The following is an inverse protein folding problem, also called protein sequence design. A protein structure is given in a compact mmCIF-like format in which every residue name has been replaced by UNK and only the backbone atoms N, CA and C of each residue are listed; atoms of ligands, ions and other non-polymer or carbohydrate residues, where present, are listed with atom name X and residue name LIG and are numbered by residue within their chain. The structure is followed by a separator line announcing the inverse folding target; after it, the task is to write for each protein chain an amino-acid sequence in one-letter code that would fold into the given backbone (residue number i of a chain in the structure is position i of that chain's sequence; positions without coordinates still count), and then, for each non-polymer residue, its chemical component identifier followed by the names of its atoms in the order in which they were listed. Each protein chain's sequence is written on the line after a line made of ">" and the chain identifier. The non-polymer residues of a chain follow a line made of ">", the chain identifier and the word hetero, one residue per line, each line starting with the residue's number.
data_IF_736442414432
#
_entry.id   IF_736442414432
#
_cell.length_a   1.000
_cell.length_b   1.000
_cell.length_c   1.000
_cell.angle_alpha   90.00
_cell.angle_beta   90.00
_cell.angle_gamma   90.00
#
_symmetry.space_group_name_H-M   'P 1'
#
loop_
_entity.id
_entity.type
_entity.pdbx_description
1 polymer ?
#
# COMPACT_ATOMS: atom_id res chain seq x y z
N UNK A 1 12.94 18.55 -1.85
CA UNK A 1 14.47 18.86 -0.53
C UNK A 1 15.82 18.42 -1.68
N UNK A 2 16.54 18.55 -1.12
CA UNK A 2 17.97 18.60 -1.87
C UNK A 2 18.10 16.86 -1.96
N UNK A 3 18.71 16.22 -2.56
CA UNK A 3 18.89 14.92 -2.68
C UNK A 3 20.56 14.47 -2.89
N UNK A 4 21.06 14.05 -1.66
CA UNK A 4 22.54 13.85 -1.76
C UNK A 4 23.26 13.40 -3.88
N UNK A 5 24.61 13.95 -3.69
CA UNK A 5 24.69 13.61 -5.21
C UNK A 5 25.58 12.57 -5.24
N UNK A 6 25.61 11.20 -5.55
CA UNK A 6 27.06 10.63 -5.50
C UNK A 6 27.19 9.40 -6.92
N UNK A 7 28.57 9.49 -7.28
CA UNK A 7 28.85 8.80 -8.44
C UNK A 7 29.08 7.80 -8.16
N UNK A 8 29.01 6.67 -9.13
CA UNK A 8 29.36 5.15 -9.08
C UNK A 8 30.95 5.18 -8.29
N UNK A 9 32.14 6.15 -8.87
CA UNK A 9 33.54 6.08 -9.09
C UNK A 9 33.64 6.55 -7.35
N UNK A 10 33.04 7.71 -7.09
CA UNK A 10 32.79 7.63 -5.79
C UNK A 10 32.57 6.98 -4.79
N UNK A 11 31.49 5.87 -5.02
CA UNK A 11 31.03 5.01 -4.16
C UNK A 11 32.11 3.91 -4.08
N UNK A 12 32.33 3.51 -5.59
CA UNK A 12 33.76 2.58 -5.47
C UNK A 12 34.90 2.97 -4.14
N UNK A 13 35.01 4.11 -4.04
CA UNK A 13 36.18 5.07 -3.69
C UNK A 13 36.03 5.02 -2.57
N UNK A 14 34.82 5.50 -2.06
CA UNK A 14 34.48 5.94 -0.20
C UNK A 14 33.18 4.58 0.22
N UNK A 15 33.42 3.67 -0.72
CA UNK A 15 32.61 2.33 0.29
C UNK A 15 34.53 1.78 1.02
N UNK A 16 34.21 1.68 2.23
CA UNK A 16 35.18 0.80 3.21
C UNK A 16 35.11 -0.44 3.51
N UNK A 17 35.97 -1.04 3.77
CA UNK A 17 36.31 -2.35 4.12
C UNK A 17 34.99 -3.01 5.38
N UNK A 18 34.20 -2.21 6.17
CA UNK A 18 33.41 -2.31 6.87
C UNK A 18 31.79 -2.10 6.27
N UNK A 19 32.35 -0.95 5.01
CA UNK A 19 30.64 -0.94 4.26
C UNK A 19 30.55 -2.13 3.71
N UNK A 20 31.54 -2.93 2.96
CA UNK A 20 31.43 -3.59 1.83
C UNK A 20 30.99 -5.02 2.89
N UNK A 21 31.53 -5.30 4.19
CA UNK A 21 31.00 -6.48 4.76
C UNK A 21 29.54 -5.96 5.11
N UNK A 22 29.12 -4.76 5.55
CA UNK A 22 27.61 -4.31 5.76
C UNK A 22 26.44 -4.48 4.68
N UNK A 23 27.02 -4.20 3.24
CA UNK A 23 26.22 -4.22 2.44
C UNK A 23 26.11 -5.46 1.77
N UNK A 24 26.36 -6.64 2.61
CA UNK A 24 26.00 -8.08 2.55
C UNK A 24 25.33 -8.59 3.00
N UNK A 25 25.43 -7.75 4.41
CA UNK A 25 24.15 -8.04 5.41
C UNK A 25 22.97 -6.90 5.07
N UNK A 26 22.92 -5.88 4.07
CA UNK A 26 22.16 -5.03 3.72
C UNK A 26 22.48 -4.61 2.79
N UNK A 27 22.21 -5.08 1.48
CA UNK A 27 22.21 -4.67 -0.12
C UNK A 27 22.45 -3.61 -0.20
N UNK A 28 20.92 -2.72 0.12
CA UNK A 28 20.33 -1.82 -0.28
C UNK A 28 20.84 -0.53 0.32
N UNK A 29 21.83 -0.53 1.49
CA UNK A 29 22.43 0.43 2.37
C UNK A 29 23.43 1.11 2.21
N UNK A 30 23.83 1.63 1.48
CA UNK A 30 25.53 2.17 1.30
C UNK A 30 26.00 2.88 2.52
N UNK A 31 26.92 2.01 2.88
CA UNK A 31 27.96 2.75 3.91
C UNK A 31 29.39 3.64 3.41
N UNK A 32 29.40 5.03 3.39
CA UNK A 32 30.50 5.36 2.96
C UNK A 32 31.59 6.22 4.09
N UNK A 33 32.49 6.56 3.93
CA UNK A 33 33.57 7.19 4.66
C UNK A 33 33.33 8.85 4.27
N UNK A 34 32.82 9.58 4.91
CA UNK A 34 32.02 10.94 5.02
C UNK A 34 33.49 11.39 5.78
N UNK A 35 34.28 10.60 6.30
CA UNK A 35 35.67 11.78 7.04
C UNK A 35 36.65 12.44 5.74
N UNK A 36 36.79 11.65 4.49
CA UNK A 36 37.34 12.12 3.41
C UNK A 36 36.74 13.06 2.74
N UNK A 37 37.33 14.60 2.36
CA UNK A 37 37.02 15.39 1.81
C UNK A 37 36.56 14.78 0.27
N UNK A 38 36.91 13.48 -0.49
CA UNK A 38 37.18 13.52 -1.77
C UNK A 38 35.72 12.82 -1.94
N UNK A 39 35.18 11.85 -0.49
CA UNK A 39 33.93 11.65 -1.05
C UNK A 39 32.86 12.67 -0.58
N UNK A 40 33.04 13.53 -0.24
CA UNK A 40 31.81 15.20 0.01
C UNK A 40 30.70 14.55 -1.27
N UNK A 41 29.76 14.80 -1.17
CA UNK A 41 28.86 14.99 -2.47
C UNK A 41 29.04 16.05 -3.48
N UNK A 42 28.85 15.37 -4.65
CA UNK A 42 28.82 16.14 -5.90
C UNK A 42 27.84 17.04 -5.72
N UNK A 43 28.37 18.05 -6.73
CA UNK A 43 27.30 19.07 -7.01
C UNK A 43 27.14 19.05 -8.64
N UNK A 44 25.66 19.05 -9.07
CA UNK A 44 25.21 19.31 -10.32
C UNK A 44 25.56 20.58 -10.42
N UNK A 45 25.73 20.84 -12.08
CA UNK A 45 25.79 22.61 -12.66
C UNK A 45 24.72 23.10 -12.39
N UNK A 46 23.64 22.65 -12.48
CA UNK A 46 21.85 23.09 -12.18
C UNK A 46 21.61 22.84 -10.70
N UNK A 47 21.85 22.52 -9.97
CA UNK A 47 21.70 22.25 -8.59
C UNK A 47 21.45 23.41 -7.81
N UNK A 48 20.72 24.09 -7.18
CA UNK A 48 20.40 24.83 -6.17
C UNK A 48 21.41 24.47 -4.91
N UNK A 49 21.53 23.93 -4.28
CA UNK A 49 22.06 23.05 -3.34
C UNK A 49 23.92 22.42 -3.61
N UNK A 50 24.72 23.27 -3.16
CA UNK A 50 25.89 22.05 -2.77
C UNK A 50 25.85 21.08 -2.06
N UNK A 51 26.15 19.84 -2.96
CA UNK A 51 26.64 18.40 -2.57
C UNK A 51 24.76 17.98 -3.51
N UNK A 52 23.91 18.41 -4.05
CA UNK A 52 22.80 17.91 -4.05
C UNK A 52 23.01 17.74 -5.74
N UNK A 53 21.62 16.49 -6.28
CA UNK A 53 21.58 16.49 -7.35
C UNK A 53 21.00 17.83 -8.53
N UNK A 54 21.19 17.87 -9.57
CA UNK A 54 20.58 18.87 -10.34
C UNK A 54 19.13 18.60 -10.89
N UNK A 55 17.85 19.36 -11.22
CA UNK A 55 17.09 18.81 -11.64
C UNK A 55 16.75 18.41 -13.03
N UNK A 56 17.52 18.80 -13.78
CA UNK A 56 18.17 17.86 -15.17
C UNK A 56 18.62 16.10 -14.94
N UNK A 57 18.60 15.62 -13.73
CA UNK A 57 19.18 14.31 -13.58
C UNK A 57 18.28 13.91 -12.76
N UNK A 58 16.96 14.75 -11.88
CA UNK A 58 15.99 13.78 -11.44
C UNK A 58 14.91 13.24 -12.06
N UNK A 59 14.21 12.31 -11.85
CA UNK A 59 13.24 11.69 -12.56
C UNK A 59 12.41 12.51 -12.90
N UNK A 60 11.91 12.96 -13.97
CA UNK A 60 10.60 13.56 -14.41
C UNK A 60 10.30 13.06 -15.75
N UNK A 61 8.51 13.13 -15.09
CA UNK A 61 7.61 12.50 -16.51
C UNK A 61 6.12 13.93 -16.42
N UNK A 62 6.12 14.05 -17.58
CA UNK A 62 4.65 15.15 -17.90
C UNK A 62 3.94 14.50 -18.24
N UNK A 63 2.41 13.85 -17.95
CA UNK A 63 1.40 13.24 -19.33
C UNK A 63 0.20 14.18 -18.52
N UNK A 64 -0.78 13.71 -19.99
CA UNK A 64 -2.31 14.37 -20.01
C UNK A 64 -3.20 13.20 -19.92
N UNK A 65 -3.12 11.80 -19.26
CA UNK A 65 -3.63 11.50 -18.66
C UNK A 65 -3.38 10.64 -17.13
N UNK A 66 -2.42 10.23 -16.80
CA UNK A 66 -1.70 9.88 -15.62
C UNK A 66 -0.41 10.19 -15.25
N UNK A 67 -0.27 10.07 -13.71
CA UNK A 67 0.93 9.66 -13.11
C UNK A 67 1.16 9.35 -12.01
N UNK A 68 1.31 8.69 -11.13
CA UNK A 68 1.32 7.95 -10.05
C UNK A 68 2.68 7.13 -9.30
N UNK A 69 2.85 7.66 -8.01
CA UNK A 69 3.53 6.85 -7.51
C UNK A 69 3.19 6.63 -6.00
N UNK A 70 3.54 4.98 -5.26
CA UNK A 70 3.08 4.01 -4.57
C UNK A 70 3.98 4.23 -3.62
N UNK A 71 5.16 4.58 -3.42
CA UNK A 71 6.62 4.32 -2.87
C UNK A 71 7.43 3.56 -3.25
N UNK A 72 7.31 2.77 -4.53
CA UNK A 72 8.01 2.48 -5.14
C UNK A 72 9.33 2.86 -6.11
N UNK A 73 9.96 2.34 -6.80
CA UNK A 73 10.58 3.12 -7.66
C UNK A 73 10.29 3.99 -8.72
N UNK A 74 10.43 5.41 -8.58
CA UNK A 74 9.97 6.09 -9.88
C UNK A 74 10.34 5.73 -10.99
N UNK A 75 10.91 4.77 -11.61
CA UNK A 75 10.83 4.20 -13.28
C UNK A 75 9.63 3.83 -13.68
N UNK A 76 8.66 3.81 -12.74
CA UNK A 76 7.20 3.46 -12.95
C UNK A 76 6.36 4.58 -12.71
N UNK A 77 6.33 5.56 -13.04
CA UNK A 77 5.82 6.47 -12.87
C UNK A 77 4.23 6.14 -13.35
N UNK A 78 4.42 5.61 -14.87
CA UNK A 78 3.53 5.99 -15.88
C UNK A 78 3.29 4.27 -16.13
N UNK A 79 2.43 3.93 -16.18
CA UNK A 79 2.51 2.36 -16.97
C UNK A 79 3.33 2.11 -18.47
N UNK A 80 2.47 2.80 -19.05
CA UNK A 80 3.54 2.91 -20.79
C UNK A 80 4.06 4.35 -20.95
N UNK A 81 5.04 4.48 -19.90
CA UNK A 81 6.29 5.79 -20.21
C UNK A 81 7.20 5.51 -19.14
N UNK A 82 7.91 4.56 -18.94
CA UNK A 82 8.48 4.23 -17.85
C UNK A 82 10.01 5.11 -17.92
N UNK A 83 10.58 5.48 -16.87
CA UNK A 83 11.69 6.92 -16.73
C UNK A 83 12.59 5.36 -16.82
N UNK A 84 14.20 6.22 -17.17
CA UNK A 84 15.10 5.45 -17.41
C UNK A 84 16.00 6.91 -16.71
N UNK A 85 17.24 6.36 -17.17
CA UNK A 85 18.58 7.32 -16.53
C UNK A 85 18.86 8.26 -15.54
N UNK A 86 17.92 8.26 -14.62
CA UNK A 86 18.31 9.15 -13.25
C UNK A 86 18.94 8.29 -12.18
N UNK A 87 19.82 8.83 -11.40
CA UNK A 87 20.33 8.07 -10.07
C UNK A 87 19.48 7.33 -9.65
N UNK A 88 20.95 6.21 -9.25
CA UNK A 88 20.51 5.01 -8.71
C UNK A 88 19.44 5.57 -6.63
N UNK A 89 19.87 6.17 -6.43
CA UNK A 89 19.15 7.02 -4.78
C UNK A 89 17.92 6.75 -5.20
N UNK A 90 17.00 7.21 -6.25
CA UNK A 90 15.93 7.16 -6.45
C UNK A 90 15.27 5.82 -6.86
N UNK A 91 15.84 5.17 -6.42
CA UNK A 91 15.14 3.41 -6.81
C UNK A 91 15.69 2.72 -8.11
N UNK A 92 15.61 1.61 -8.42
CA UNK A 92 16.25 1.01 -9.31
C UNK A 92 15.18 1.22 -10.78
N UNK A 93 15.55 1.64 -11.70
CA UNK A 93 14.51 1.72 -13.12
C UNK A 93 14.79 0.40 -13.38
N UNK A 94 13.86 -0.08 -13.87
CA UNK A 94 13.21 -0.91 -14.68
C UNK A 94 13.58 -2.68 -14.45
N UNK A 95 14.84 -2.60 -13.54
CA UNK A 95 14.76 -3.97 -13.27
C UNK A 95 14.50 -4.45 -11.94
N UNK A 96 13.68 -3.97 -10.95
CA UNK A 96 12.81 -4.95 -9.96
C UNK A 96 11.33 -4.64 -10.20
N UNK A 97 10.61 -5.60 -9.80
CA UNK A 97 9.40 -6.35 -9.81
C UNK A 97 8.83 -4.43 -8.94
N UNK A 98 7.34 -4.55 -9.23
CA UNK A 98 6.79 -3.75 -8.43
C UNK A 98 6.04 -4.28 -7.32
N UNK A 99 5.50 -3.93 -6.52
CA UNK A 99 4.55 -4.42 -5.23
C UNK A 99 3.66 -4.63 -5.94
N UNK A 100 2.69 -5.48 -5.26
CA UNK A 100 1.20 -5.71 -5.19
C UNK A 100 0.41 -4.56 -5.30
N UNK A 101 0.60 -3.66 -4.50
CA UNK A 101 -0.15 -2.70 -4.14
C UNK A 101 0.32 -1.29 -4.98
N UNK A 102 1.80 -1.40 -6.04
CA UNK A 102 1.69 -0.24 -7.01
C UNK A 102 1.48 -1.01 -8.36
N UNK A 103 1.20 -2.10 -8.48
CA UNK A 103 0.72 -2.84 -9.43
C UNK A 103 -1.07 -2.38 -9.83
N UNK A 104 -1.36 -2.58 -8.69
CA UNK A 104 -2.87 -2.45 -8.51
C UNK A 104 -3.59 -1.04 -9.06
N UNK A 105 -2.61 0.19 -8.13
CA UNK A 105 -2.49 1.36 -8.71
C UNK A 105 -2.78 1.67 -9.91
N UNK A 106 -1.84 1.50 -10.47
CA UNK A 106 -1.36 1.80 -12.41
C UNK A 106 -2.39 0.69 -12.81
N UNK A 107 -2.86 -0.05 -12.16
CA UNK A 107 -4.21 -1.22 -12.78
C UNK A 107 -5.26 0.05 -12.87
N UNK A 108 -5.85 0.49 -11.49
CA UNK A 108 -7.02 1.12 -11.76
C UNK A 108 -6.82 2.38 -12.54
N UNK A 109 -5.79 3.60 -12.22
CA UNK A 109 -6.04 4.55 -13.45
C UNK A 109 -5.83 3.87 -14.94
N UNK A 110 -5.41 2.82 -15.20
CA UNK A 110 -5.83 2.35 -16.56
C UNK A 110 -7.50 1.88 -17.09
N UNK A 111 -7.68 1.29 -15.94
CA UNK A 111 -9.38 0.71 -16.12
C UNK A 111 -10.18 1.68 -15.60
N UNK A 112 -9.88 2.76 -15.15
CA UNK A 112 -10.77 4.27 -14.90
C UNK A 112 -10.41 4.93 -16.15
N UNK A 113 -9.58 5.14 -17.06
CA UNK A 113 -8.81 5.49 -18.68
C UNK A 113 -9.80 4.88 -19.84
N UNK A 114 -9.63 3.67 -19.36
CA UNK A 114 -10.16 2.94 -20.02
C UNK A 114 -12.12 2.34 -20.20
N UNK A 115 -12.54 3.01 -18.80
CA UNK A 115 -13.99 2.82 -18.52
C UNK A 115 -14.55 1.17 -18.67
N UNK A 116 -13.30 0.34 -17.58
CA UNK A 116 -13.56 -1.29 -17.32
C UNK A 116 -13.46 -0.99 -15.93
N UNK A 117 -13.55 -0.23 -15.14
CA UNK A 117 -13.42 0.02 -13.56
C UNK A 117 -14.50 -0.59 -12.47
N UNK A 118 -16.38 -0.48 -14.11
CA UNK A 118 -17.39 -0.37 -13.63
C UNK A 118 -18.08 0.79 -13.03
N UNK A 119 -17.09 2.36 -12.90
CA UNK A 119 -17.83 3.35 -13.00
C UNK A 119 -18.33 3.82 -13.61
N UNK A 120 -19.39 5.03 -14.16
CA UNK A 120 -19.97 5.76 -15.45
C UNK A 120 -18.67 6.25 -16.20
N UNK A 121 -18.64 6.23 -17.39
CA UNK A 121 -17.74 6.96 -18.41
C UNK A 121 -16.32 6.83 -18.12
N UNK A 122 -15.99 7.57 -18.19
CA UNK A 122 -13.95 7.50 -18.15
C UNK A 122 -13.55 8.77 -17.46
N UNK A 123 -14.05 9.64 -17.31
CA UNK A 123 -13.74 10.73 -16.60
C UNK A 123 -13.10 10.45 -14.90
N UNK A 124 -11.84 10.64 -14.79
CA UNK A 124 -11.80 10.97 -13.58
C UNK A 124 -12.13 12.03 -12.73
N UNK A 125 -13.78 11.66 -12.26
CA UNK A 125 -14.33 12.88 -11.26
C UNK A 125 -13.70 12.97 -9.62
N UNK A 126 -13.72 14.46 -9.51
CA UNK A 126 -13.53 14.03 -7.55
C UNK A 126 -14.36 12.99 -7.24
N UNK A 127 -15.74 12.93 -7.31
CA UNK A 127 -16.77 11.85 -6.47
C UNK A 127 -15.72 10.40 -6.77
N UNK A 128 -15.69 9.99 -8.23
CA UNK A 128 -15.37 8.69 -8.61
C UNK A 128 -13.89 8.52 -7.91
N UNK A 129 -13.11 9.60 -7.85
CA UNK A 129 -11.66 9.20 -7.19
C UNK A 129 -11.65 8.63 -5.67
N UNK A 130 -12.66 9.69 -5.44
CA UNK A 130 -12.59 9.39 -3.89
C UNK A 130 -13.36 7.67 -3.17
N UNK A 131 -14.03 7.46 -3.99
CA UNK A 131 -14.57 6.27 -4.15
C UNK A 131 -13.49 4.85 -4.42
N UNK A 132 -12.79 5.70 -5.32
CA UNK A 132 -11.90 4.56 -6.21
C UNK A 132 -10.61 3.97 -4.59
N UNK A 133 -10.21 4.95 -4.23
CA UNK A 133 -9.18 4.90 -3.56
C UNK A 133 -9.80 4.13 -2.08
N UNK A 134 -10.60 4.17 -1.64
CA UNK A 134 -11.13 3.76 -0.65
C UNK A 134 -12.64 2.22 -1.13
N UNK A 135 -12.38 1.47 -1.88
CA UNK A 135 -12.95 0.46 -2.49
C UNK A 135 -12.43 -0.77 -2.07
N UNK A 136 -11.25 -0.57 -1.09
CA UNK A 136 -10.42 -1.63 -0.33
C UNK A 136 -10.03 -2.72 -1.47
N UNK A 137 -9.59 -2.95 -2.90
CA UNK A 137 -9.57 -3.83 -3.41
C UNK A 137 -8.20 -4.78 -3.11
N UNK A 138 -8.08 -5.85 -3.17
CA UNK A 138 -6.59 -6.91 -2.84
C UNK A 138 -6.14 -7.58 -4.58
N UNK A 139 -5.26 -6.93 -4.79
CA UNK A 139 -4.58 -7.35 -6.03
C UNK A 139 -4.18 -8.77 -6.29
N UNK A 140 -3.63 -9.51 -5.04
CA UNK A 140 -3.42 -10.61 -4.82
C UNK A 140 -3.96 -11.73 -5.17
N UNK A 141 -5.50 -11.74 -4.75
CA UNK A 141 -6.74 -12.21 -4.57
C UNK A 141 -6.96 -12.17 -6.09
N UNK A 142 -7.44 -10.86 -6.89
CA UNK A 142 -7.72 -10.61 -8.11
C UNK A 142 -7.06 -11.18 -9.01
N UNK A 143 -5.51 -11.71 -8.60
CA UNK A 143 -4.56 -12.44 -9.63
C UNK A 143 -4.38 -13.37 -9.32
N UNK A 144 -4.84 -14.24 -8.28
CA UNK A 144 -4.18 -15.58 -7.95
C UNK A 144 -5.15 -16.59 -7.12
N UNK A 145 -6.30 -15.91 -6.34
CA UNK A 145 -7.67 -17.02 -5.26
C UNK A 145 -7.80 -17.93 -6.39
N UNK A 146 -7.99 -18.02 -7.44
CA UNK A 146 -8.89 -19.20 -8.14
C UNK A 146 -7.48 -20.25 -8.12
N UNK A 147 -6.21 -19.79 -8.79
CA UNK A 147 -5.21 -20.76 -8.62
C UNK A 147 -4.98 -21.00 -7.45
N UNK A 148 -4.43 -20.71 -6.35
CA UNK A 148 -4.04 -21.16 -5.00
C UNK A 148 -5.35 -21.57 -4.43
N UNK A 149 -6.96 -21.91 -4.54
CA UNK A 149 -7.99 -22.44 -4.29
C UNK A 149 -7.79 -23.98 -4.61
N UNK A 150 -7.07 -24.30 -6.52
CA UNK A 150 -7.57 -24.99 -6.95
C UNK A 150 -6.29 -26.22 -6.24
N UNK A 151 -5.23 -25.32 -6.03
CA UNK A 151 -4.16 -25.97 -4.90
C UNK A 151 -4.60 -26.14 -3.89
N UNK A 152 -5.04 -25.63 -3.02
CA UNK A 152 -4.92 -25.82 -1.55
C UNK A 152 -6.57 -26.14 -0.60
N UNK A 153 -7.93 -26.22 -1.76
CA UNK A 153 -9.02 -27.02 -1.40
C UNK A 153 -9.11 -28.34 -2.18
N UNK A 154 -8.16 -29.20 -2.33
CA UNK A 154 -8.52 -30.45 -3.13
C UNK A 154 -8.75 -31.54 -2.23
N UNK A 155 -9.00 -31.29 -0.77
CA UNK A 155 -8.78 -32.26 0.34
C UNK A 155 -9.74 -31.33 1.39
N UNK A 156 -10.69 -31.67 2.47
CA UNK A 156 -11.05 -31.49 3.31
C UNK A 156 -9.97 -30.78 4.23
N UNK A 157 -8.89 -31.69 4.36
CA UNK A 157 -7.48 -31.31 5.28
C UNK A 157 -6.63 -30.96 4.70
N UNK A 158 -5.88 -30.36 5.78
CA UNK A 158 -4.20 -30.06 5.33
C UNK A 158 -3.39 -30.64 6.31
N UNK A 159 -2.37 -31.57 6.38
CA UNK A 159 -1.53 -32.34 7.04
C UNK A 159 -0.38 -30.80 7.38
N UNK A 160 -0.45 -30.16 8.50
CA UNK A 160 0.38 -28.58 9.00
C UNK A 160 1.33 -29.19 9.49
N UNK A 161 3.06 -28.94 9.04
CA UNK A 161 4.08 -29.26 10.39
C UNK A 161 4.04 -29.03 11.21
N UNK A 162 4.28 -29.68 12.09
CA UNK A 162 3.70 -29.09 13.28
C UNK A 162 2.75 -29.17 14.37
N UNK A 163 1.94 -28.97 13.41
CA UNK A 163 0.16 -29.33 13.80
C UNK A 163 -0.94 -29.94 13.60
N UNK A 164 -0.69 -31.21 12.70
CA UNK A 164 -1.38 -31.97 12.62
C UNK A 164 -2.19 -31.53 11.57
N UNK A 165 -3.64 -32.33 11.63
CA UNK A 165 -4.19 -32.47 10.38
C UNK A 165 -5.41 -30.97 10.89
N UNK A 166 -5.74 -30.14 9.39
CA UNK A 166 -6.24 -28.89 10.11
C UNK A 166 -7.58 -28.83 8.95
N UNK A 167 -9.01 -28.90 9.18
CA UNK A 167 -9.63 -28.82 8.33
C UNK A 167 -10.07 -27.70 7.96
N UNK A 168 -9.71 -27.01 6.66
CA UNK A 168 -10.10 -26.05 5.79
C UNK A 168 -11.30 -25.82 4.92
N UNK A 169 -12.30 -26.94 5.24
CA UNK A 169 -13.82 -26.78 4.72
C UNK A 169 -14.13 -25.44 4.76
N UNK A 170 -14.58 -24.46 5.82
CA UNK A 170 -15.24 -23.56 5.68
C UNK A 170 -14.55 -22.68 5.69
N UNK A 171 -13.03 -22.34 5.44
CA UNK A 171 -11.93 -21.62 4.97
C UNK A 171 -12.00 -21.34 3.33
N UNK A 172 -12.25 -22.35 2.92
CA UNK A 172 -12.33 -23.03 1.53
C UNK A 172 -13.49 -22.31 0.67
N UNK A 173 -14.81 -22.52 1.66
CA UNK A 173 -16.01 -22.18 1.42
C UNK A 173 -16.09 -20.22 1.42
N UNK A 174 -15.58 -20.00 2.72
CA UNK A 174 -15.51 -18.63 2.60
C UNK A 174 -14.87 -17.64 1.31
N UNK A 175 -13.14 -18.28 1.24
CA UNK A 175 -13.16 -17.81 0.09
C UNK A 175 -13.17 -17.94 -0.94
N UNK A 176 -14.09 -18.74 -1.77
CA UNK A 176 -14.99 -18.96 -2.61
C UNK A 176 -15.83 -17.52 -3.03
N UNK A 177 -16.78 -17.59 -1.74
CA UNK A 177 -17.70 -16.63 -1.78
C UNK A 177 -17.12 -15.02 -1.62
N UNK A 178 -15.58 -14.87 -1.07
CA UNK A 178 -15.54 -13.57 -1.00
C UNK A 178 -15.28 -13.01 -2.27
N UNK A 179 -15.62 -11.35 -2.08
CA UNK A 179 -15.74 -10.64 -3.12
C UNK A 179 -14.09 -9.80 -3.26
N UNK A 180 -13.03 -10.44 -2.88
CA UNK A 180 -11.68 -10.16 -3.32
C UNK A 180 -11.54 -8.03 -2.44
N UNK A 181 -12.41 -7.91 -1.80
CA UNK A 181 -12.25 -6.43 -1.38
C UNK A 181 -12.13 -6.54 0.67
N UNK A 182 -11.21 -5.69 1.19
CA UNK A 182 -11.26 -5.59 2.41
C UNK A 182 -12.36 -3.97 2.99
N UNK A 183 -13.46 -4.32 2.52
CA UNK A 183 -14.51 -3.42 2.62
C UNK A 183 -15.35 -4.04 4.20
N UNK A 184 -15.87 -3.14 5.17
CA UNK A 184 -16.40 -3.22 6.34
C UNK A 184 -17.31 -4.59 6.74
N UNK A 185 -18.22 -4.58 5.47
CA UNK A 185 -19.02 -5.80 5.16
C UNK A 185 -18.45 -7.16 4.23
N UNK A 186 -16.84 -6.87 3.88
CA UNK A 186 -16.46 -8.01 2.59
C UNK A 186 -16.62 -8.93 4.17
N UNK A 187 -16.67 -10.55 3.82
CA UNK A 187 -16.38 -11.50 4.28
C UNK A 187 -15.38 -12.44 3.75
N UNK A 188 -14.58 -12.73 4.98
CA UNK A 188 -13.66 -13.92 4.45
C UNK A 188 -12.12 -13.25 4.43
N UNK A 189 -12.11 -12.25 4.03
CA UNK A 189 -10.74 -10.99 3.95
C UNK A 189 -9.93 -11.55 4.70
N UNK A 190 -9.83 -11.62 5.59
CA UNK A 190 -8.78 -11.86 6.99
C UNK A 190 -8.07 -13.25 6.74
N UNK A 191 -8.77 -14.31 6.14
CA UNK A 191 -8.60 -15.89 5.77
C UNK A 191 -7.57 -15.61 5.05
N UNK A 192 -7.33 -15.08 3.57
CA UNK A 192 -6.78 -14.21 2.52
C UNK A 192 -5.41 -13.58 2.98
N UNK A 193 -5.74 -12.86 3.70
CA UNK A 193 -4.88 -11.52 4.68
C UNK A 193 -3.67 -12.86 5.31
N UNK A 194 -4.26 -13.90 6.37
CA UNK A 194 -2.86 -14.53 6.93
C UNK A 194 -2.89 -15.78 5.98
N UNK A 195 -3.30 -16.03 4.50
CA UNK A 195 -2.58 -16.69 3.87
C UNK A 195 -1.67 -16.28 2.99
N UNK A 196 -1.78 -15.13 2.11
CA UNK A 196 -0.82 -14.27 1.45
C UNK A 196 0.43 -13.78 2.35
N UNK A 197 0.23 -13.41 3.18
CA UNK A 197 1.16 -12.83 4.28
C UNK A 197 2.41 -13.96 4.62
N UNK A 198 1.78 -15.43 4.64
CA UNK A 198 2.73 -16.40 5.03
C UNK A 198 3.07 -17.18 3.40
N UNK A 199 3.26 -16.42 2.53
CA UNK A 199 3.39 -17.07 1.44
C UNK A 199 5.32 -16.89 1.19
N UNK A 200 6.04 -17.21 1.42
CA UNK A 200 7.44 -17.30 1.28
C UNK A 200 8.29 -17.79 0.50
N UNK A 201 7.74 -18.17 0.06
CA UNK A 201 8.15 -19.18 -1.33
C UNK A 201 9.01 -17.52 -2.60
N UNK A 202 10.10 -18.16 -2.42
CA UNK A 202 10.87 -17.48 -3.88
C UNK A 202 9.80 -17.43 -4.78
N UNK A 203 10.31 -15.78 -5.57
CA UNK A 203 8.91 -15.52 -6.60
C UNK A 203 9.59 -16.31 -7.99
N UNK A 204 10.58 -16.92 -7.77
CA UNK A 204 11.50 -17.60 -9.22
C UNK A 204 10.72 -19.63 -8.81
N UNK A 205 10.07 -19.61 -7.69
CA UNK A 205 9.52 -20.90 -7.60
C UNK A 205 8.20 -20.70 -7.92
N UNK A 206 7.54 -19.49 -7.09
CA UNK A 206 5.90 -19.26 -7.20
C UNK A 206 5.55 -18.88 -8.32
N UNK A 207 6.08 -18.60 -8.93
CA UNK A 207 5.44 -17.78 -10.19
C UNK A 207 5.93 -18.25 -11.45
N UNK A 208 4.75 -19.35 -12.96
CA UNK A 208 5.17 -19.74 -13.33
C UNK A 208 6.06 -18.15 -14.69
N UNK A 209 5.49 -17.40 -15.04
CA UNK A 209 6.26 -16.61 -15.39
C UNK A 209 6.38 -15.22 -14.60
N UNK A 210 8.10 -15.19 -14.82
CA UNK A 210 8.77 -14.51 -13.92
C UNK A 210 8.65 -12.75 -14.43
N UNK A 211 8.64 -12.07 -13.76
CA UNK A 211 9.19 -10.31 -13.95
C UNK A 211 9.62 -10.18 -15.02
N UNK A 212 8.59 -9.36 -16.09
CA UNK A 212 9.12 -9.17 -17.02
C UNK A 212 8.82 -7.09 -17.22
N UNK A 213 9.99 -6.19 -17.08
CA UNK A 213 10.19 -4.88 -17.24
C UNK A 213 9.10 -4.48 -18.59
N UNK A 214 9.20 -5.06 -19.70
CA UNK A 214 8.24 -4.90 -20.77
C UNK A 214 6.64 -4.86 -20.30
N UNK A 215 6.25 -5.72 -19.55
CA UNK A 215 4.72 -5.69 -19.29
C UNK A 215 4.91 -5.81 -17.50
N UNK A 216 5.00 -5.14 -16.77
CA UNK A 216 5.20 -4.61 -15.12
C UNK A 216 4.05 -4.92 -14.25
N UNK A 217 2.77 -4.20 -14.87
CA UNK A 217 1.70 -4.81 -14.17
C UNK A 217 1.23 -5.79 -14.11
N UNK A 218 1.66 -6.94 -15.78
CA UNK A 218 0.89 -8.24 -15.41
C UNK A 218 2.09 -9.19 -15.30
N UNK A 219 3.28 -9.42 -14.83
CA UNK A 219 4.25 -9.81 -14.26
C UNK A 219 5.16 -9.56 -13.02
N UNK A 220 4.86 -10.59 -11.97
CA UNK A 220 5.14 -11.84 -12.32
C UNK A 220 3.74 -12.48 -12.81
N UNK A 221 3.26 -13.43 -13.00
CA UNK A 221 1.95 -14.47 -12.85
C UNK A 221 1.69 -15.96 -13.17
N UNK A 222 0.74 -16.04 -12.79
CA UNK A 222 0.47 -17.61 -12.76
C UNK A 222 1.52 -18.36 -11.65
N UNK A 223 0.53 -18.74 -10.84
CA UNK A 223 1.06 -20.02 -9.58
C UNK A 223 1.85 -21.58 -10.67
N UNK A 224 2.71 -21.89 -9.93
CA UNK A 224 3.27 -22.80 -10.50
C UNK A 224 3.18 -24.04 -9.68
N UNK A 225 2.56 -24.96 -10.42
CA UNK A 225 1.66 -26.40 -9.63
C UNK A 225 2.84 -27.06 -8.65
N UNK A 226 4.19 -27.14 -8.70
CA UNK A 226 5.74 -27.00 -7.80
C UNK A 226 5.31 -26.12 -6.48
N UNK A 227 4.77 -25.28 -6.59
CA UNK A 227 4.16 -24.66 -5.43
C UNK A 227 3.33 -25.20 -4.32
N UNK A 228 2.24 -26.07 -5.18
CA UNK A 228 1.35 -26.49 -4.37
C UNK A 228 1.78 -26.83 -2.77
N UNK A 229 2.62 -27.45 -2.27
CA UNK A 229 2.78 -28.00 -0.79
C UNK A 229 3.05 -27.08 -0.18
N UNK A 230 4.20 -25.88 -0.35
CA UNK A 230 4.59 -24.91 0.04
C UNK A 230 2.94 -23.67 0.07
N UNK A 231 2.14 -23.76 -0.19
CA UNK A 231 0.72 -22.83 -0.39
C UNK A 231 -0.04 -23.73 0.50
N UNK A 232 -0.22 -25.26 0.54
CA UNK A 232 -0.89 -25.88 1.39
C UNK A 232 -0.31 -25.50 2.42
N UNK A 233 0.80 -25.77 2.86
CA UNK A 233 0.98 -25.73 4.65
C UNK A 233 0.93 -24.27 4.94
N UNK A 234 0.85 -23.17 4.28
CA UNK A 234 1.10 -21.58 4.22
C UNK A 234 -0.83 -21.18 4.38
N UNK A 235 -1.57 -21.60 3.87
CA UNK A 235 -3.04 -22.11 4.04
C UNK A 235 -3.48 -22.41 4.98
N UNK A 236 -3.22 -23.89 5.46
CA UNK A 236 -3.81 -24.63 6.73
C UNK A 236 -2.68 -23.90 8.20
N UNK A 237 -1.88 -23.49 7.73
CA UNK A 237 -1.50 -22.56 9.16
C UNK A 237 -1.98 -20.95 9.44
N UNK A 238 -2.39 -20.94 7.92
CA UNK A 238 -3.48 -19.50 7.91
C UNK A 238 -4.87 -20.23 9.00
N UNK A 239 -5.64 -21.20 8.52
CA UNK A 239 -6.73 -21.25 9.25
C UNK A 239 -6.98 -21.79 10.46
N UNK A 240 -5.43 -22.10 10.56
CA UNK A 240 -5.18 -22.78 12.29
C UNK A 240 -4.89 -21.10 12.68
N UNK A 241 -4.41 -20.37 12.42
CA UNK A 241 -4.49 -19.08 13.22
C UNK A 241 -5.60 -17.73 13.38
N UNK A 242 -6.88 -18.19 12.29
CA UNK A 242 -8.13 -17.65 12.30
C UNK A 242 -8.56 -18.39 13.09
N UNK A 243 -8.89 -20.20 13.15
CA UNK A 243 -9.57 -20.91 14.30
C UNK A 243 -9.13 -20.16 15.93
N UNK A 244 -7.38 -20.03 15.98
CA UNK A 244 -7.38 -20.03 17.08
C UNK A 244 -7.75 -18.65 17.76
N UNK A 245 -7.89 -17.60 16.69
CA UNK A 245 -8.86 -16.51 17.24
C UNK A 245 -9.93 -16.14 17.34
N UNK A 246 -10.50 -17.28 17.18
CA UNK A 246 -12.10 -17.33 17.69
C UNK A 246 -13.49 -16.93 16.33
N UNK A 247 -12.50 -15.86 15.70
CA UNK A 247 -13.50 -15.48 14.30
C UNK A 247 -13.58 -16.17 13.75
N UNK A 248 -14.84 -16.53 12.81
CA UNK A 248 -15.65 -17.32 11.85
C UNK A 248 -14.77 -16.94 10.30
N UNK A 249 -14.78 -18.12 9.94
CA UNK A 249 -14.11 -17.94 8.91
C UNK A 249 -14.26 -17.13 7.31
N UNK A 250 -15.78 -16.98 7.50
CA UNK A 250 -16.82 -15.64 6.63
C UNK A 250 -16.89 -14.69 7.85
N UNK A 251 -16.22 -14.30 9.00
CA UNK A 251 -16.54 -12.98 9.28
C UNK A 251 -16.42 -11.74 8.61
N UNK A 252 -17.19 -10.84 8.64
CA UNK A 252 -16.93 -9.54 8.35
C UNK A 252 -15.70 -8.85 8.46
N UNK A 253 -15.43 -8.19 7.91
CA UNK A 253 -13.62 -7.51 7.70
C UNK A 253 -14.32 -6.65 8.89
N UNK A 254 -14.95 -5.60 9.06
CA UNK A 254 -15.16 -4.31 10.38
C UNK A 254 -15.51 -4.99 11.44
N UNK A 255 -15.89 -6.23 12.21
CA UNK A 255 -15.71 -7.21 12.91
C UNK A 255 -14.17 -7.22 13.33
N UNK A 256 -13.06 -7.26 12.55
CA UNK A 256 -11.98 -7.98 13.00
C UNK A 256 -10.79 -6.87 12.52
N UNK A 257 -10.96 -5.82 11.65
CA UNK A 257 -10.60 -5.06 11.92
C UNK A 257 -11.24 -3.47 12.00
N UNK A 258 -10.13 -2.81 13.33
CA UNK A 258 -11.17 -1.39 14.06
C UNK A 258 -9.59 -0.92 14.59
N UNK A 259 -10.48 0.36 14.42
CA UNK A 259 -10.09 1.13 16.13
C UNK A 259 -10.78 1.81 16.96
N UNK A 260 -10.34 1.93 18.15
CA UNK A 260 -11.26 2.06 19.68
C UNK A 260 -10.58 3.45 19.85
N UNK A 261 -11.62 4.33 20.24
CA UNK A 261 -11.84 5.51 20.77
C UNK A 261 -12.91 5.91 21.46
N UNK A 262 -12.56 6.55 22.51
CA UNK A 262 -13.49 6.65 23.88
C UNK A 262 -13.66 5.15 23.83
N UNK A 263 -13.61 3.97 23.71
CA UNK A 263 -13.94 2.82 24.62
C UNK A 263 -15.00 2.43 23.22
N UNK A 264 -15.38 3.19 21.87
CA UNK A 264 -16.13 3.06 21.14
C UNK A 264 -14.71 2.23 20.15
N UNK A 265 -15.59 0.95 19.81
CA UNK A 265 -15.04 0.33 18.42
C UNK A 265 -15.44 0.51 17.38
N UNK A 266 -14.48 1.41 16.21
CA UNK A 266 -15.09 1.96 15.20
C UNK A 266 -14.63 0.90 13.98
N UNK A 267 -15.68 0.12 13.38
CA UNK A 267 -14.94 -0.87 12.04
C UNK A 267 -14.41 0.27 10.63
N UNK A 268 -13.07 -0.62 10.61
CA UNK A 268 -12.62 -0.01 9.33
C UNK A 268 -12.01 -1.07 8.20
N UNK A 269 -11.37 -0.56 7.44
CA UNK A 269 -11.52 -1.15 5.68
C UNK A 269 -10.20 -1.30 5.44
N UNK A 270 -9.51 -2.27 4.34
CA UNK A 270 -8.63 -1.80 3.78
C UNK A 270 -7.40 -3.03 4.18
N UNK A 271 -6.45 -3.02 4.44
CA UNK A 271 -5.69 -3.83 4.58
C UNK A 271 -3.71 -3.58 4.37
N UNK A 272 -3.03 -4.53 4.66
CA UNK A 272 -1.54 -4.58 4.47
C UNK A 272 -1.10 -4.69 2.83
N UNK A 273 -0.49 -3.68 2.39
CA UNK A 273 0.56 -3.48 1.42
C UNK A 273 0.76 -4.93 0.74
N UNK A 274 1.52 -5.71 1.62
CA UNK A 274 2.27 -7.02 0.92
C UNK A 274 1.33 -8.31 0.21
N UNK A 275 -0.10 -7.65 1.39
CA UNK A 275 -1.42 -8.43 0.69
C UNK A 275 -1.80 -8.02 -0.66
N UNK A 276 -1.38 -6.88 -1.08
CA UNK A 276 -2.02 -6.31 -2.53
C UNK A 276 -3.05 -5.36 -2.06
N UNK A 277 -3.50 -4.97 -0.90
CA UNK A 277 -4.52 -3.72 -0.83
C UNK A 277 -3.75 -2.64 -1.28
N UNK A 278 -4.54 -1.59 -1.99
CA UNK A 278 -4.25 -0.37 -2.18
C UNK A 278 -4.79 0.52 -1.21
N UNK A 279 -6.07 0.33 -0.32
CA UNK A 279 -6.18 0.99 0.81
C UNK A 279 -5.51 0.48 1.98
N UNK A 280 -4.38 1.03 2.46
CA UNK A 280 -3.92 0.75 3.60
C UNK A 280 -3.95 0.99 4.96
N UNK A 281 -4.86 -0.08 5.40
CA UNK A 281 -5.04 -0.14 7.04
C UNK A 281 -4.82 -1.42 7.58
N UNK A 282 -3.28 -1.74 7.82
CA UNK A 282 -2.56 -2.36 8.43
C UNK A 282 -2.07 -2.19 9.93
N UNK A 283 -2.73 -3.37 10.88
CA UNK A 283 -2.53 -3.66 11.93
C UNK A 283 -1.37 -4.94 12.27
N UNK A 284 -0.47 -3.78 12.89
CA UNK A 284 0.49 -5.11 13.73
C UNK A 284 0.03 -6.13 14.54
N UNK A 285 -1.28 -6.07 15.38
CA UNK A 285 -1.79 -6.70 16.25
C UNK A 285 -2.30 -7.75 15.36
N UNK A 286 -1.96 -9.46 15.96
CA UNK A 286 -2.14 -10.17 15.26
C UNK A 286 -4.10 -10.84 15.64
N UNK A 287 -4.34 -11.50 14.45
CA UNK A 287 -5.74 -11.71 14.31
C UNK A 287 -6.13 -11.89 15.86
N UNK A 288 -5.50 -13.36 16.29
CA UNK A 288 -5.26 -14.12 17.58
C UNK A 288 -5.36 -13.48 19.11
N UNK A 289 -5.18 -12.25 19.23
CA UNK A 289 -5.03 -11.10 20.19
C UNK A 289 -6.26 -10.17 20.43
N UNK A 290 -7.31 -10.42 19.47
CA UNK A 290 -8.47 -9.84 19.88
C UNK A 290 -9.01 -9.17 18.21
N UNK A 291 -8.63 -9.56 16.86
CA UNK A 291 -8.39 -9.20 15.84
C UNK A 291 -7.21 -7.57 16.10
N UNK A 292 -7.65 -7.52 14.20
CA UNK A 292 -6.41 -6.46 13.58
C UNK A 292 -7.21 -4.76 14.33
N UNK A 293 -6.20 -4.90 15.61
CA UNK A 293 -6.79 -3.82 16.35
C UNK A 293 -5.63 -2.28 15.78
N UNK A 294 -6.34 -0.79 15.47
CA UNK A 294 -5.65 -0.52 15.06
C UNK A 294 -4.40 0.38 16.20
N UNK A 295 -4.98 0.42 17.07
CA UNK A 295 -4.78 1.10 18.76
C UNK A 295 -3.48 1.33 19.07
N UNK A 296 -3.05 -0.01 18.47
CA UNK A 296 -1.24 -0.11 19.09
C UNK A 296 0.13 0.75 17.91
N UNK A 297 0.09 -0.12 17.25
CA UNK A 297 1.11 0.33 15.90
C UNK A 297 0.64 0.48 14.83
N UNK A 298 0.06 1.33 14.59
CA UNK A 298 -1.19 1.55 13.18
C UNK A 298 0.10 2.28 12.02
N UNK A 299 -0.08 0.89 10.89
CA UNK A 299 0.58 1.21 9.60
C UNK A 299 -0.58 1.69 8.40
N UNK A 300 -0.38 2.64 7.56
CA UNK A 300 -1.73 2.96 7.09
C UNK A 300 -1.50 4.44 6.78
N UNK A 301 -2.68 4.76 5.39
CA UNK A 301 -3.22 6.20 5.28
C UNK A 301 -3.37 6.68 6.16
N UNK A 302 -2.63 8.23 6.38
CA UNK A 302 -2.78 9.21 7.91
C UNK A 302 -3.85 10.48 7.67
N UNK A 303 -3.23 10.64 6.29
CA UNK A 303 -4.16 12.10 5.58
C UNK A 303 -4.34 11.52 4.21
N UNK A 304 -5.58 11.77 3.10
CA UNK A 304 -5.72 11.34 2.46
C UNK A 304 -6.51 12.85 1.78
N UNK A 305 -6.42 13.12 0.61
CA UNK A 305 -6.87 14.08 -0.25
C UNK A 305 -7.00 13.96 -1.37
N UNK A 306 -8.05 14.74 -1.99
CA UNK A 306 -8.78 14.77 -3.41
C UNK A 306 -9.16 15.55 -3.77
N UNK A 307 -8.27 16.26 -4.84
CA UNK A 307 -8.28 17.52 -5.54
C UNK A 307 -8.69 17.42 -6.93
N UNK A 308 -9.41 18.56 -7.33
CA UNK A 308 -9.78 18.71 -8.50
C UNK A 308 -10.15 20.33 -8.88
N UNK A 309 -10.07 20.55 -10.42
CA UNK A 309 -9.81 21.63 -11.10
C UNK A 309 -11.15 21.78 -11.88
N UNK A 310 -12.35 22.52 -10.93
CA UNK A 310 -13.43 22.34 -11.96
C UNK A 310 -13.25 23.82 -12.54
N UNK A 311 -14.20 24.21 -13.48
CA UNK A 311 -14.14 25.67 -14.05
C UNK A 311 -14.09 27.03 -13.08
N UNK A 312 -15.51 26.38 -12.23
CA UNK A 312 -15.75 26.75 -10.76
C UNK A 312 -14.53 27.19 -9.91
N UNK A 313 -13.27 26.96 -9.75
CA UNK A 313 -12.00 27.11 -8.90
C UNK A 313 -11.64 25.83 -8.19
N UNK A 314 -11.42 25.55 -6.56
CA UNK A 314 -10.76 24.28 -6.36
C UNK A 314 -12.25 23.70 -6.17
N UNK A 315 -11.89 22.19 -6.25
CA UNK A 315 -12.58 21.37 -5.09
C UNK A 315 -12.20 20.42 -4.52
N UNK A 316 -11.49 20.69 -3.40
CA UNK A 316 -10.84 19.72 -1.99
C UNK A 316 -11.77 18.95 -1.21
N UNK A 317 -11.31 17.92 -1.10
CA UNK A 317 -12.01 16.79 -0.10
C UNK A 317 -10.63 15.93 0.67
N UNK A 318 -11.06 16.30 1.80
CA UNK A 318 -10.40 15.38 3.01
C UNK A 318 -10.69 13.94 3.87
N UNK A 319 -9.87 13.35 4.20
CA UNK A 319 -9.84 12.33 5.20
C UNK A 319 -8.61 12.29 6.17
N UNK A 320 -9.08 12.26 7.31
CA UNK A 320 -7.93 12.01 8.54
C UNK A 320 -8.32 10.91 9.55
N UNK A 321 -7.75 9.96 9.04
CA UNK A 321 -7.56 8.74 9.44
C UNK A 321 -7.80 8.55 11.13
N UNK A 322 -6.68 9.23 11.86
CA UNK A 322 -6.82 9.03 13.15
C UNK A 322 -7.32 10.01 13.60
N UNK A 323 -7.83 11.37 13.41
CA UNK A 323 -8.30 12.52 13.98
C UNK A 323 -7.08 12.86 14.45
N UNK A 324 -8.03 14.46 15.35
CA UNK A 324 -6.67 15.54 15.50
C UNK A 324 -6.37 15.53 17.11
N UNK A 325 -6.84 14.83 17.88
CA UNK A 325 -6.50 14.75 19.09
C UNK A 325 -5.35 13.12 19.60
N UNK A 326 -5.24 13.50 20.49
CA UNK A 326 -4.33 12.17 21.29
C UNK A 326 -5.55 12.51 22.67
N UNK A 327 -5.94 13.53 23.11
CA UNK A 327 -6.72 13.67 24.26
C UNK A 327 -8.08 12.88 24.51
N UNK A 328 -8.02 12.10 25.11
CA UNK A 328 -9.24 10.97 25.19
C UNK A 328 -10.57 12.24 25.40
N UNK A 329 -10.34 13.26 26.33
CA UNK A 329 -11.24 14.38 26.24
C UNK A 329 -11.77 15.15 25.72
N UNK A 330 -11.00 15.24 24.19
CA UNK A 330 -11.04 16.25 23.09
C UNK A 330 -12.51 15.54 22.36
N UNK A 331 -12.98 16.28 22.05
CA UNK A 331 -14.24 16.38 21.01
C UNK A 331 -13.45 16.01 19.39
N UNK A 332 -12.57 15.82 19.40
CA UNK A 332 -11.42 15.52 18.63
C UNK A 332 -10.99 14.28 18.61
N UNK A 333 -11.14 13.66 19.34
CA UNK A 333 -10.35 12.04 19.79
C UNK A 333 -10.49 11.31 18.77
N UNK A 334 -12.03 11.24 18.19
CA UNK A 334 -12.25 9.69 17.54
C UNK A 334 -13.43 10.25 16.24
N UNK A 335 -13.50 11.55 16.09
CA UNK A 335 -14.63 12.07 14.92
C UNK A 335 -14.33 11.82 13.78
N UNK A 336 -13.11 11.98 12.97
CA UNK A 336 -12.87 12.12 11.73
C UNK A 336 -12.32 10.43 11.92
N UNK A 337 -11.65 9.30 12.48
CA UNK A 337 -11.43 8.01 12.87
C UNK A 337 -13.01 7.51 12.41
N UNK A 338 -14.01 8.06 12.64
CA UNK A 338 -15.73 7.56 12.36
C UNK A 338 -15.81 8.01 10.78
N UNK A 339 -15.68 9.45 10.41
CA UNK A 339 -15.69 10.02 9.42
C UNK A 339 -15.63 8.86 8.55
N UNK A 340 -13.74 8.41 8.60
CA UNK A 340 -12.95 7.54 8.11
C UNK A 340 -13.57 6.31 7.57
N UNK A 341 -13.96 5.74 8.68
CA UNK A 341 -15.03 4.46 8.92
C UNK A 341 -15.92 4.37 7.94
N UNK A 342 -16.85 5.24 7.72
CA UNK A 342 -18.20 5.47 7.27
C UNK A 342 -17.74 5.84 5.67
N UNK A 343 -16.63 6.44 5.31
CA UNK A 343 -16.32 6.55 4.03
C UNK A 343 -16.67 8.42 3.67
N UNK A 344 -16.86 8.77 4.82
CA UNK A 344 -17.25 10.45 5.20
C UNK A 344 -16.41 11.39 4.24
N UNK A 345 -16.36 11.99 3.64
CA UNK A 345 -15.12 13.01 2.76
C UNK A 345 -15.74 14.09 3.40
N UNK A 346 -14.84 15.10 3.57
CA UNK A 346 -14.98 16.56 4.63
C UNK A 346 -14.60 17.40 3.45
N UNK A 347 -15.26 18.57 2.86
CA UNK A 347 -15.07 19.44 2.20
C UNK A 347 -13.89 20.31 2.74
N UNK A 348 -13.02 20.62 2.15
CA UNK A 348 -12.43 21.45 2.62
C UNK A 348 -12.63 23.09 1.88
N UNK A 349 -12.78 24.36 2.41
CA UNK A 349 -13.15 25.45 2.17
C UNK A 349 -11.72 25.61 1.39
N UNK A 350 -11.52 26.30 0.38
CA UNK A 350 -10.64 26.48 -0.49
C UNK A 350 -10.35 28.57 -1.07
N UNK A 351 -11.15 28.68 -1.08
CA UNK A 351 -11.48 30.30 -1.57
C UNK A 351 -11.84 31.20 0.10
N UNK A 352 -11.36 32.46 0.03
CA UNK A 352 -11.83 33.48 0.80
C UNK A 352 -12.81 33.68 1.10
N UNK A 353 -13.61 33.88 0.39
CA UNK A 353 -15.30 33.86 0.38
C UNK A 353 -15.75 32.83 1.16
N UNK A 354 -15.49 31.27 1.00
CA UNK A 354 -15.92 29.79 1.44
C UNK A 354 -15.18 29.82 3.11
N UNK A 355 -13.70 30.08 2.61
CA UNK A 355 -13.56 30.67 4.26
C UNK A 355 -14.50 31.39 5.49
N UNK A 356 -14.33 32.23 4.87
CA UNK A 356 -15.02 33.64 5.67
C UNK A 356 -16.05 33.11 5.84
N UNK A 357 -17.38 32.54 4.96
CA UNK A 357 -18.45 32.43 4.81
C UNK A 357 -19.06 31.27 6.07
N UNK A 358 -18.40 30.30 6.30
CA UNK A 358 -18.06 29.39 7.55
C UNK A 358 -18.71 29.61 8.72
N UNK A 359 -19.56 28.99 8.94
CA UNK A 359 -20.30 29.09 10.50
C UNK A 359 -18.92 29.21 11.86
N UNK A 360 -17.73 28.16 11.48
CA UNK A 360 -17.24 27.91 12.22
C UNK A 360 -15.80 29.07 12.58
N UNK A 361 -15.92 29.83 11.16
CA UNK A 361 -15.01 30.94 11.20
C UNK A 361 -15.20 31.83 12.68
N UNK A 362 -13.29 32.02 12.52
CA UNK A 362 -13.28 32.69 13.33
C UNK A 362 -11.34 33.54 13.59
N UNK A 363 -11.64 34.76 13.64
CA UNK A 363 -10.57 35.65 13.49
C UNK A 363 -9.51 36.05 15.15
N UNK A 364 -8.47 35.80 14.65
CA UNK A 364 -7.92 35.82 15.80
C UNK A 364 -6.58 36.76 15.22
N UNK A 365 -6.29 37.90 16.01
CA UNK A 365 -5.05 38.56 16.02
C UNK A 365 -3.56 38.58 16.85
N UNK A 366 -2.71 38.62 15.90
CA UNK A 366 -1.40 37.78 16.83
C UNK A 366 -0.74 39.10 16.78
N UNK A 367 0.02 39.34 17.83
CA UNK A 367 0.65 40.72 17.96
C UNK A 367 2.44 39.89 18.20
N UNK A 368 3.60 40.40 17.82
CA UNK A 368 4.76 40.46 17.93
C UNK A 368 5.18 41.50 19.56
#
# INVERSE_FOLDING_TARGET
>A
GAVPNVSPDQTAACTTPFGKAMAAALPNVPFFDGARSACDWQTDADSAQKGAIGPSRMPSLQRDDYVGNMNDSYWLANATAPLTGFPPIFGPAGTVEQSLRTRLGHTMALERLAGTDGYAGKKATSEIVRQMVLNSRVFSAERFKIQALDMVCTTPQIAVTGAGNVDVTAACAALRAWDNAGNVASRGSHVWDEFWSRVTVPATQLYAVAFDAADPLNTPRDLKPSASDALRQAFGAAVQKVQASGFAMDAPRGEILFATRGGVKIPLYGGCGGVGYFTITCSENPIDKGGYSMDGLPHGNSYMQVVSFPAGGVEAHTLLTFSLSDDPGSAHYGDYTKAYGAKQWLRVPFSEAEITSSKDYTTVTVRE
#
